data_IF_620143992300
#
_entry.id   IF_620143992300
#
_cell.length_a   1.000
_cell.length_b   1.000
_cell.length_c   1.000
_cell.angle_alpha   90.00
_cell.angle_beta   90.00
_cell.angle_gamma   90.00
#
_symmetry.space_group_name_H-M   'P 1'
#
loop_
_entity.id
_entity.type
_entity.pdbx_description
1 polymer ?
#
# COMPACT_ATOMS: atom_id res chain seq x y z
N UNK A 1 -8.56 26.47 12.18
CA UNK A 1 -8.05 25.67 12.91
C UNK A 1 -7.68 24.35 11.93
N UNK A 2 -6.50 23.78 12.43
CA UNK A 2 -6.31 22.64 11.46
C UNK A 2 -7.12 21.35 11.87
N UNK A 3 -7.68 20.57 10.96
CA UNK A 3 -8.45 19.57 11.43
C UNK A 3 -7.20 18.49 12.60
N UNK A 4 -8.00 17.55 13.72
CA UNK A 4 -8.03 16.51 14.82
C UNK A 4 -8.30 15.60 14.57
N UNK A 5 -7.57 14.50 14.36
CA UNK A 5 -8.28 13.12 14.48
C UNK A 5 -7.94 12.78 15.59
N UNK A 6 -9.33 11.68 15.78
CA UNK A 6 -9.51 10.77 16.98
C UNK A 6 -8.87 9.32 16.61
N UNK A 7 -8.05 9.09 15.76
CA UNK A 7 -7.19 7.65 15.74
C UNK A 7 -6.42 8.16 13.69
N UNK A 8 -5.38 7.68 13.81
CA UNK A 8 -5.37 7.23 12.20
C UNK A 8 -4.63 5.15 12.19
N UNK A 9 -5.18 5.15 11.08
CA UNK A 9 -4.97 3.97 10.25
C UNK A 9 -3.85 3.86 9.29
N UNK A 10 -2.45 3.39 9.39
CA UNK A 10 -1.53 3.15 8.92
C UNK A 10 -1.13 2.43 7.83
N UNK A 11 -1.53 2.18 7.01
CA UNK A 11 -1.39 0.97 5.46
C UNK A 11 0.19 1.04 4.84
N UNK A 12 0.76 -0.27 5.40
CA UNK A 12 1.73 0.12 4.71
C UNK A 12 1.68 -1.06 3.64
N UNK A 13 2.08 -0.91 2.51
CA UNK A 13 1.92 -1.85 1.59
C UNK A 13 2.81 -2.09 0.48
N UNK A 14 3.00 -3.12 -0.53
CA UNK A 14 3.74 -3.19 -1.31
C UNK A 14 3.34 -2.30 -2.90
N UNK A 15 2.43 -2.97 -3.28
CA UNK A 15 1.59 -3.11 -4.23
C UNK A 15 0.35 -2.15 -3.96
N UNK A 16 0.13 -1.37 -5.08
CA UNK A 16 -1.47 -0.64 -5.71
C UNK A 16 -3.30 -1.22 -5.65
N UNK A 17 -2.55 -2.66 -5.43
CA UNK A 17 -3.64 -3.19 -5.23
C UNK A 17 -4.20 -4.05 -3.80
N UNK A 18 -2.96 -3.93 -3.08
CA UNK A 18 -2.58 -5.02 -1.76
C UNK A 18 -3.90 -4.67 -0.53
N UNK A 19 -4.14 -3.24 -0.71
CA UNK A 19 -5.12 -3.09 0.66
C UNK A 19 -6.26 -2.86 0.25
N UNK A 20 -7.16 -3.08 -1.14
CA UNK A 20 -8.54 -3.65 -1.97
C UNK A 20 -8.34 -4.89 -1.63
N UNK A 21 -7.54 -5.78 -2.14
CA UNK A 21 -7.39 -7.28 -2.05
C UNK A 21 -7.50 -7.55 -0.95
N UNK A 22 -6.58 -7.38 0.18
CA UNK A 22 -6.14 -8.02 1.64
C UNK A 22 -6.43 -7.01 3.05
N UNK A 23 -7.40 -6.12 2.81
CA UNK A 23 -7.25 -5.09 3.92
C UNK A 23 -8.55 -4.98 3.69
N UNK A 24 -9.20 -5.12 2.71
CA UNK A 24 -10.79 -4.59 2.82
C UNK A 24 -11.63 -5.87 4.01
N UNK A 25 -12.56 -5.81 3.99
CA UNK A 25 -13.22 -4.54 4.37
C UNK A 25 -12.69 -2.89 5.61
N UNK A 26 -11.41 -3.72 6.23
CA UNK A 26 -11.21 -2.31 7.45
C UNK A 26 -10.31 -1.16 6.92
N UNK A 27 -9.60 -1.19 5.55
CA UNK A 27 -9.36 -0.09 5.05
C UNK A 27 -10.92 0.58 4.39
N UNK A 28 -11.83 -0.11 3.67
CA UNK A 28 -12.55 0.81 3.09
C UNK A 28 -13.53 1.68 4.29
N UNK A 29 -13.94 1.12 5.49
CA UNK A 29 -14.46 1.45 6.69
C UNK A 29 -13.60 3.21 7.48
N UNK A 30 -12.36 2.48 7.41
CA UNK A 30 -11.56 4.34 7.62
C UNK A 30 -11.45 5.03 6.89
N UNK A 31 -11.07 5.01 5.27
CA UNK A 31 -11.62 5.65 4.58
C UNK A 31 -12.54 6.51 4.58
N UNK A 32 -13.87 6.20 5.07
CA UNK A 32 -15.07 6.41 5.31
C UNK A 32 -14.87 7.34 6.65
N UNK A 33 -14.47 6.69 7.29
CA UNK A 33 -14.64 7.41 9.02
C UNK A 33 -13.77 9.01 8.95
N UNK A 34 -15.15 9.84 9.27
CA UNK A 34 -14.08 11.46 9.12
C UNK A 34 -13.51 11.82 10.48
N UNK A 35 -13.57 10.82 11.05
CA UNK A 35 -12.71 10.90 12.17
C UNK A 35 -11.77 10.07 12.83
N UNK A 36 -10.85 9.27 11.21
CA UNK A 36 -9.77 8.76 11.52
C UNK A 36 -9.10 9.49 10.14
N UNK A 37 -7.76 9.52 10.59
CA UNK A 37 -6.54 9.84 9.88
C UNK A 37 -6.62 8.73 8.25
N UNK A 38 -6.67 8.28 7.64
CA UNK A 38 -6.22 7.14 6.76
C UNK A 38 -5.20 6.97 5.76
N UNK A 39 -3.80 6.37 6.00
CA UNK A 39 -2.79 6.69 5.50
C UNK A 39 -2.64 5.43 4.37
N UNK A 40 -2.18 5.41 3.29
CA UNK A 40 -1.58 3.94 2.60
C UNK A 40 -0.41 4.57 2.15
N UNK A 41 0.82 4.01 2.51
CA UNK A 41 1.87 3.87 1.85
C UNK A 41 2.78 2.98 1.04
N UNK A 42 2.73 3.14 -0.18
CA UNK A 42 3.36 2.10 -0.91
C UNK A 42 4.63 2.12 -1.33
N UNK A 43 5.33 1.06 -1.01
CA UNK A 43 7.13 0.97 -0.80
C UNK A 43 7.30 1.00 -2.37
N UNK A 44 6.17 -0.08 -3.34
CA UNK A 44 7.17 0.21 -4.08
C UNK A 44 6.01 0.62 -5.29
N UNK A 45 6.30 0.63 -6.68
CA UNK A 45 5.56 1.22 -8.20
C UNK A 45 5.49 0.25 -8.27
N UNK A 46 5.44 -1.22 -8.25
CA UNK A 46 4.42 -2.23 -8.57
C UNK A 46 4.88 -2.24 -9.94
N UNK A 47 5.59 -1.80 -10.49
CA UNK A 47 5.83 -1.83 -12.25
C UNK A 47 5.92 -3.29 -12.73
N UNK A 48 5.88 -4.41 -12.24
CA UNK A 48 6.17 -5.64 -12.60
C UNK A 48 7.34 -5.55 -14.44
N UNK A 49 8.09 -4.74 -14.42
CA UNK A 49 9.25 -4.71 -15.15
C UNK A 49 8.61 -4.04 -16.49
N UNK A 50 7.51 -3.23 -16.49
CA UNK A 50 6.39 -2.64 -17.64
C UNK A 50 7.53 -0.99 -17.38
N UNK A 51 6.88 -0.22 -18.60
CA UNK A 51 6.97 1.04 -18.71
C UNK A 51 6.40 1.91 -17.71
N UNK A 52 6.88 3.22 -17.78
CA UNK A 52 6.37 4.30 -16.66
C UNK A 52 4.90 4.56 -16.61
N UNK A 53 4.17 4.07 -17.55
CA UNK A 53 2.67 4.49 -17.94
C UNK A 53 1.76 3.59 -17.32
N UNK A 54 2.64 2.08 -17.14
CA UNK A 54 2.10 0.96 -16.33
C UNK A 54 1.60 1.70 -14.43
N UNK A 55 3.29 1.59 -14.20
CA UNK A 55 2.99 2.31 -12.57
C UNK A 55 2.19 3.13 -12.04
N UNK A 56 2.12 4.53 -13.34
CA UNK A 56 1.81 5.34 -13.31
C UNK A 56 -0.05 5.52 -13.00
N UNK A 57 -1.05 4.12 -14.03
CA UNK A 57 -2.07 3.81 -14.24
C UNK A 57 -2.20 3.28 -12.65
N UNK A 58 -0.97 2.47 -11.77
CA UNK A 58 -1.69 1.94 -10.31
C UNK A 58 -1.64 2.47 -9.67
N UNK A 59 -0.98 3.60 -10.25
CA UNK A 59 -1.00 4.77 -8.54
C UNK A 59 -2.38 5.81 -8.76
N UNK A 60 -3.16 5.87 -9.88
CA UNK A 60 -4.39 6.60 -10.19
C UNK A 60 -5.33 5.52 -10.10
N UNK A 61 -5.22 4.11 -10.36
CA UNK A 61 -6.33 3.12 -9.92
C UNK A 61 -6.21 3.46 -8.53
N UNK A 62 -5.17 2.92 -7.67
CA UNK A 62 -5.55 3.45 -6.37
C UNK A 62 -6.01 4.47 -5.69
N UNK A 63 -5.85 5.83 -5.92
CA UNK A 63 -6.18 6.85 -6.04
C UNK A 63 -8.18 7.00 -6.29
N UNK A 64 -8.38 6.87 -7.18
CA UNK A 64 -10.18 6.39 -8.10
C UNK A 64 -10.39 5.27 -7.08
N UNK A 65 -9.98 4.27 -6.51
CA UNK A 65 -10.54 3.58 -5.77
C UNK A 65 -10.74 4.15 -4.46
N UNK A 66 -10.21 5.17 -3.96
CA UNK A 66 -10.26 5.80 -2.20
C UNK A 66 -11.75 6.71 -2.81
N UNK A 67 -11.18 7.70 -3.87
CA UNK A 67 -12.57 8.52 -5.03
C UNK A 67 -13.93 8.03 -4.64
N UNK A 68 -13.95 6.23 -5.05
CA UNK A 68 -15.00 6.16 -5.09
C UNK A 68 -15.40 5.46 -3.55
N UNK A 69 -15.04 5.28 -3.21
CA UNK A 69 -14.89 4.86 -1.16
C UNK A 69 -15.68 5.96 -0.54
N UNK A 70 -15.11 7.18 -0.77
CA UNK A 70 -15.84 8.64 -0.57
C UNK A 70 -16.81 9.08 -1.17
N UNK A 71 -17.20 8.98 -2.41
CA UNK A 71 -18.07 9.40 -3.62
C UNK A 71 -19.65 9.51 -2.71
N UNK A 72 -19.99 8.74 -1.82
CA UNK A 72 -20.68 9.52 -0.56
C UNK A 72 -20.92 10.69 0.08
N UNK A 73 -19.67 10.69 0.37
CA UNK A 73 -19.79 12.73 0.55
C UNK A 73 -19.51 13.74 -0.53
N UNK A 74 -19.74 15.21 -0.48
CA UNK A 74 -19.45 15.66 -1.38
C UNK A 74 -18.24 15.95 -1.92
N UNK A 75 -17.66 16.53 -3.39
CA UNK A 75 -16.90 16.04 -4.03
C UNK A 75 -15.23 16.94 -2.93
N UNK A 76 -14.46 16.12 -2.56
CA UNK A 76 -13.35 16.55 -1.97
C UNK A 76 -12.19 16.87 -2.82
N UNK A 77 -11.66 18.03 -3.49
CA UNK A 77 -10.71 17.71 -4.45
C UNK A 77 -9.68 16.93 -3.75
N UNK A 78 -8.89 16.44 -4.86
CA UNK A 78 -7.92 15.91 -4.91
C UNK A 78 -6.36 16.88 -4.43
N UNK A 79 -5.53 17.06 -3.77
CA UNK A 79 -4.45 17.34 -3.44
C UNK A 79 -3.06 16.52 -3.90
N UNK A 80 -2.11 16.82 -5.15
CA UNK A 80 -1.48 15.81 -5.09
C UNK A 80 0.13 17.11 -4.73
N UNK A 81 0.54 16.58 -4.07
CA UNK A 81 1.89 17.39 -3.61
C UNK A 81 3.11 16.06 -3.44
N UNK A 82 4.65 16.59 -2.97
CA UNK A 82 5.52 16.11 -2.90
C UNK A 82 6.00 16.85 -1.87
N UNK A 83 6.84 15.47 -0.64
CA UNK A 83 7.13 16.08 0.18
C UNK A 83 8.82 15.89 0.67
N UNK A 84 9.78 16.51 1.02
CA UNK A 84 10.67 16.25 1.18
C UNK A 84 11.13 15.64 3.04
N UNK A 85 11.81 13.91 3.02
CA UNK A 85 11.52 13.50 4.15
C UNK A 85 13.16 13.01 3.73
N UNK A 86 14.00 13.00 5.17
CA UNK A 86 15.73 12.96 5.08
C UNK A 86 16.14 12.56 3.62
N UNK A 87 16.03 13.84 2.56
CA UNK A 87 16.82 13.90 1.51
C UNK A 87 15.94 13.28 0.46
N UNK A 88 14.86 12.74 0.42
CA UNK A 88 13.94 12.35 -0.41
C UNK A 88 12.78 13.04 -0.57
N UNK A 89 12.21 12.66 -2.04
CA UNK A 89 11.45 13.12 -2.34
C UNK A 89 10.10 12.47 -2.75
N UNK A 90 8.67 12.26 -1.84
CA UNK A 90 8.07 11.79 -1.79
C UNK A 90 6.50 12.56 -2.41
N UNK A 91 6.23 11.60 -3.36
CA UNK A 91 5.25 12.26 -3.73
C UNK A 91 3.74 11.40 -2.82
N UNK A 92 3.11 12.44 -2.62
CA UNK A 92 1.55 12.09 -2.33
C UNK A 92 0.73 13.01 -2.47
N UNK A 93 -0.84 12.26 -2.49
CA UNK A 93 -2.10 12.59 -2.74
C UNK A 93 -3.28 12.51 -1.83
N UNK A 94 -3.54 13.69 -1.43
CA UNK A 94 -5.07 13.29 -0.27
C UNK A 94 -6.06 13.90 -0.97
N UNK A 95 -7.17 12.55 -0.44
CA UNK A 95 -8.65 12.94 -0.74
C UNK A 95 -9.56 12.51 0.79
N UNK A 96 -9.88 13.67 1.18
CA UNK A 96 -10.26 14.13 2.30
C UNK A 96 -9.39 13.50 2.90
N UNK A 97 -10.22 12.99 4.22
CA UNK A 97 -9.22 12.71 5.56
C UNK A 97 -7.74 11.06 4.59
N UNK A 98 -7.88 10.44 3.49
CA UNK A 98 -7.46 9.45 3.57
C UNK A 98 -5.99 10.42 1.97
N UNK A 99 -4.91 9.71 2.93
CA UNK A 99 -3.50 10.07 2.03
C UNK A 99 -2.70 9.01 1.81
N UNK A 100 -2.36 8.99 0.04
CA UNK A 100 -1.84 7.57 -0.16
C UNK A 100 -0.18 8.60 -0.27
N UNK A 101 0.48 7.55 -0.13
CA UNK A 101 2.15 8.13 -0.16
C UNK A 101 2.87 6.96 -1.44
N UNK A 102 3.52 7.57 -2.17
CA UNK A 102 4.45 6.42 -3.15
C UNK A 102 5.95 6.60 -3.23
N UNK A 103 6.67 5.83 -2.53
CA UNK A 103 8.00 5.12 -2.20
C UNK A 103 8.28 5.38 -3.81
N UNK A 104 8.00 4.30 -4.93
CA UNK A 104 8.27 4.08 -6.12
C UNK A 104 9.79 3.34 -6.29
N UNK A 105 9.76 2.37 -5.36
CA UNK A 105 11.06 1.30 -5.54
C UNK A 105 10.48 0.45 -6.05
N UNK A 106 11.69 -0.12 -7.16
CA UNK A 106 11.03 -0.92 -7.75
C UNK A 106 10.26 -2.20 -7.62
N UNK A 107 9.34 -2.88 -8.23
CA UNK A 107 8.77 -4.39 -7.66
C UNK A 107 10.24 -5.34 -8.42
N UNK A 108 10.41 -5.72 -7.07
CA UNK A 108 10.99 -7.24 -6.74
C UNK A 108 10.66 -8.15 -7.34
N UNK A 109 9.94 -8.77 -7.99
CA UNK A 109 9.17 -9.60 -8.68
C UNK A 109 9.12 -10.98 -7.77
N UNK A 110 8.28 -11.83 -7.76
CA UNK A 110 7.73 -13.05 -6.89
C UNK A 110 8.95 -13.33 -6.09
N UNK A 111 10.13 -13.83 -6.33
CA UNK A 111 10.84 -14.34 -5.31
C UNK A 111 12.06 -13.23 -4.74
N UNK A 112 11.54 -11.46 -5.53
CA UNK A 112 12.67 -10.31 -4.59
C UNK A 112 13.81 -10.35 -5.54
N UNK A 113 14.04 -11.19 -7.49
CA UNK A 113 14.84 -10.85 -8.27
C UNK A 113 14.66 -9.86 -8.70
N UNK A 114 13.98 -9.44 -8.89
CA UNK A 114 14.26 -7.72 -9.79
C UNK A 114 13.50 -7.74 -11.31
N UNK A 115 13.35 -7.06 -11.74
CA UNK A 115 13.35 -7.07 -13.40
C UNK A 115 14.46 -6.18 -13.92
N UNK A 116 15.00 -6.81 -15.08
CA UNK A 116 16.11 -6.33 -16.31
C UNK A 116 16.05 -4.70 -16.34
N UNK A 117 15.08 -4.13 -16.20
CA UNK A 117 14.63 -2.39 -16.86
C UNK A 117 15.20 -1.69 -15.67
N UNK A 118 14.96 -2.48 -14.18
CA UNK A 118 15.50 -1.75 -12.91
C UNK A 118 17.01 -2.17 -12.50
N UNK A 119 17.36 -3.23 -13.53
CA UNK A 119 18.58 -3.66 -13.53
C UNK A 119 18.89 -5.19 -12.19
N UNK A 120 17.76 -4.98 -12.06
CA UNK A 120 17.39 -6.17 -11.13
C UNK A 120 17.62 -5.94 -9.41
N UNK A 121 17.04 -4.30 -9.10
CA UNK A 121 17.14 -4.18 -8.28
C UNK A 121 16.14 -4.22 -7.60
N UNK A 122 16.07 -4.96 -5.65
CA UNK A 122 15.06 -5.06 -5.23
C UNK A 122 14.83 -4.51 -3.94
N UNK A 123 14.02 -4.36 -3.00
CA UNK A 123 14.37 -4.28 -1.47
C UNK A 123 15.05 -5.56 -0.90
N UNK A 124 14.49 -6.83 -1.33
CA UNK A 124 15.34 -7.73 -0.71
C UNK A 124 16.48 -7.65 -0.70
N UNK A 125 16.63 -7.41 -2.16
CA UNK A 125 18.46 -7.05 -2.34
C UNK A 125 19.20 -6.47 -1.71
N UNK A 126 18.47 -5.75 -1.36
CA UNK A 126 18.91 -3.97 -0.54
C UNK A 126 19.15 -4.68 0.69
N UNK A 127 18.28 -4.78 1.58
CA UNK A 127 17.99 -5.75 2.85
C UNK A 127 19.34 -6.76 2.90
N UNK A 128 19.61 -7.43 2.22
CA UNK A 128 20.43 -8.39 2.39
C UNK A 128 22.04 -7.87 1.94
N UNK A 129 21.83 -6.77 0.83
CA UNK A 129 23.30 -6.08 0.91
C UNK A 129 24.00 -7.15 -0.64
N UNK A 130 23.34 -7.77 -1.40
CA UNK A 130 23.28 -8.14 -3.23
C UNK A 130 23.10 -6.27 -3.79
N UNK A 131 22.76 -5.52 -2.92
CA UNK A 131 23.23 -4.26 -4.15
C UNK A 131 23.52 -3.22 -3.23
N UNK A 132 24.33 -2.09 -3.38
CA UNK A 132 24.70 -0.95 -2.46
C UNK A 132 24.09 0.44 -2.53
N UNK A 133 22.64 0.23 -3.23
CA UNK A 133 21.60 1.12 -3.45
C UNK A 133 20.61 0.54 -4.42
N UNK A 134 19.67 1.45 -3.93
CA UNK A 134 17.99 0.83 -4.68
C UNK A 134 17.77 2.32 -5.21
N UNK A 135 17.35 2.21 -6.31
CA UNK A 135 16.84 3.84 -7.03
C UNK A 135 15.52 3.36 -7.19
N UNK A 136 14.42 4.61 -7.32
CA UNK A 136 13.01 4.55 -7.24
C UNK A 136 13.16 4.89 -8.45
N UNK A 137 11.77 4.13 -9.52
CA UNK A 137 11.82 3.90 -10.68
C UNK A 137 11.90 5.02 -11.66
N UNK A 138 11.32 6.50 -11.12
CA UNK A 138 11.40 7.65 -11.00
C UNK A 138 12.63 8.46 -11.57
N UNK A 139 13.94 7.87 -10.79
CA UNK A 139 14.96 8.20 -10.82
C UNK A 139 15.03 9.15 -9.75
N UNK A 140 14.01 9.33 -9.17
CA UNK A 140 14.17 10.69 -8.15
C UNK A 140 14.97 10.72 -6.68
N UNK A 141 14.77 9.45 -6.37
CA UNK A 141 15.30 8.99 -5.04
C UNK A 141 16.28 7.76 -5.86
N UNK A 142 17.40 7.93 -4.00
CA UNK A 142 18.75 6.82 -4.46
C UNK A 142 18.54 6.46 -2.63
N UNK A 143 18.57 5.63 -2.34
CA UNK A 143 18.87 4.72 -1.09
C UNK A 143 19.91 3.91 -0.97
N UNK A 144 20.76 4.41 -0.21
CA UNK A 144 22.31 3.77 -0.13
C UNK A 144 22.71 2.70 0.81
N UNK A 145 21.33 2.40 1.66
CA UNK A 145 21.31 1.19 2.48
C UNK A 145 20.03 0.88 2.78
N UNK A 146 19.56 -0.02 3.86
CA UNK A 146 18.40 -0.21 4.04
C UNK A 146 17.78 0.64 5.25
N UNK A 147 18.94 1.30 6.48
CA UNK A 147 18.59 2.33 7.23
C UNK A 147 17.78 3.53 6.64
N UNK A 148 18.35 3.65 5.29
CA UNK A 148 17.57 5.14 5.06
C UNK A 148 16.47 5.28 4.47
N UNK A 149 16.00 3.77 4.57
CA UNK A 149 14.42 3.62 3.91
C UNK A 149 14.07 3.66 5.18
N UNK A 150 14.33 2.75 6.00
CA UNK A 150 13.78 2.61 7.58
C UNK A 150 13.20 4.24 7.91
N UNK A 151 14.28 5.05 8.39
CA UNK A 151 14.22 6.30 8.52
C UNK A 151 12.86 7.08 7.21
N UNK A 152 13.01 7.08 6.40
CA UNK A 152 12.27 7.88 5.63
C UNK A 152 11.00 7.06 5.66
N UNK A 153 10.43 5.85 5.72
CA UNK A 153 9.42 5.60 6.53
C UNK A 153 8.56 6.31 7.52
N UNK A 154 9.85 5.75 8.71
CA UNK A 154 8.86 6.12 9.74
C UNK A 154 8.89 7.64 9.74
N UNK A 155 9.65 8.48 8.94
CA UNK A 155 9.34 9.89 8.84
C UNK A 155 8.00 10.54 8.16
N UNK A 156 7.67 9.80 7.23
CA UNK A 156 6.24 9.37 6.69
C UNK A 156 5.20 9.32 7.94
N UNK A 157 5.22 8.05 8.37
CA UNK A 157 4.62 7.80 9.62
C UNK A 157 4.70 8.93 10.73
N UNK A 158 5.96 9.84 11.14
CA UNK A 158 5.55 10.55 11.69
C UNK A 158 4.97 11.73 11.64
N UNK A 159 5.21 12.28 10.16
CA UNK A 159 4.14 13.51 9.59
C UNK A 159 2.68 12.93 9.41
N UNK A 160 2.51 11.90 9.04
CA UNK A 160 1.25 11.38 9.05
C UNK A 160 0.42 11.92 10.51
N UNK A 161 1.00 11.24 11.44
CA UNK A 161 0.16 11.36 12.96
C UNK A 161 0.19 12.68 13.52
N UNK A 162 0.95 13.57 13.20
CA UNK A 162 0.74 15.00 13.70
C UNK A 162 -0.11 15.52 13.97
N UNK A 163 -1.29 15.26 13.72
CA UNK A 163 -2.54 15.78 14.32
C UNK A 163 -3.66 15.07 14.52
N UNK A 164 -3.32 13.50 15.11
CA UNK A 164 -3.99 12.49 15.91
C UNK A 164 -3.80 12.74 17.39
N UNK A 165 -4.52 12.73 18.01
CA UNK A 165 -4.73 12.54 19.27
C UNK A 165 -5.04 11.43 20.01
N UNK A 166 -5.35 10.51 19.88
CA UNK A 166 -5.76 9.20 20.21
C UNK A 166 -5.46 7.73 19.17
N UNK A 167 -5.71 7.33 18.64
CA UNK A 167 -4.74 5.80 18.01
C UNK A 167 -4.54 5.69 17.28
N UNK A 168 -3.48 5.13 16.90
CA UNK A 168 -2.47 4.66 15.86
C UNK A 168 -2.17 3.36 15.97
N UNK A 169 -2.81 3.01 14.87
CA UNK A 169 -2.54 1.43 14.51
C UNK A 169 -2.07 1.34 13.22
N UNK A 170 -1.06 0.84 13.01
CA UNK A 170 -0.61 0.12 11.78
C UNK A 170 -1.12 -1.10 11.04
N UNK A 171 -1.09 -1.24 10.03
CA UNK A 171 -1.24 -2.54 9.19
C UNK A 171 -0.82 -2.64 7.67
N UNK A 172 -0.14 -3.87 7.93
CA UNK A 172 0.62 -4.86 6.77
C UNK A 172 0.24 -5.60 6.53
N UNK A 173 1.32 -6.46 6.05
CA UNK A 173 0.84 -7.64 5.34
C UNK A 173 1.86 -8.80 6.46
N UNK A 174 1.11 -9.83 6.91
CA UNK A 174 2.31 -10.91 7.56
C UNK A 174 2.95 -11.01 7.35
N UNK A 175 4.34 -11.20 7.90
CA UNK A 175 5.54 -11.82 7.26
C UNK A 175 5.95 -13.09 7.49
N UNK A 176 5.39 -13.92 8.51
CA UNK A 176 4.87 -15.24 8.92
C UNK A 176 4.32 -16.44 7.50
N UNK A 177 5.42 -16.99 7.02
CA UNK A 177 5.25 -17.79 5.40
C UNK A 177 4.27 -18.86 6.73
N UNK A 178 4.68 -19.18 7.78
CA UNK A 178 3.48 -20.33 7.97
C UNK A 178 2.16 -20.20 7.91
N UNK A 179 1.31 -18.90 8.32
CA UNK A 179 0.51 -18.01 7.51
C UNK A 179 0.10 -17.28 6.05
N UNK A 180 0.95 -17.12 5.56
CA UNK A 180 0.82 -16.82 4.13
C UNK A 180 2.41 -17.38 3.56
N UNK A 181 1.95 -18.77 3.10
CA UNK A 181 2.80 -19.30 2.78
C UNK A 181 3.29 -19.12 1.02
N UNK A 182 4.29 -18.93 0.58
CA UNK A 182 4.03 -18.47 -0.69
C UNK A 182 4.12 -17.05 -0.79
N UNK A 183 4.04 -16.22 -0.24
CA UNK A 183 3.96 -14.72 -0.20
C UNK A 183 4.85 -14.08 -1.13
N UNK A 184 4.44 -13.01 -1.58
CA UNK A 184 5.38 -12.28 -2.52
C UNK A 184 6.31 -11.65 -1.30
N UNK A 185 7.56 -11.57 -2.20
CA UNK A 185 9.09 -10.79 -1.75
C UNK A 185 9.14 -9.36 -1.12
N UNK A 186 8.29 -8.80 -2.03
CA UNK A 186 8.06 -7.63 -1.57
C UNK A 186 6.90 -7.55 -0.42
N UNK A 187 6.04 -8.07 0.01
CA UNK A 187 5.09 -7.88 1.07
C UNK A 187 5.54 -8.09 2.26
N UNK A 188 6.81 -9.33 2.37
CA UNK A 188 7.88 -9.52 3.45
C UNK A 188 8.91 -8.88 3.68
N UNK A 189 9.29 -8.23 2.56
CA UNK A 189 10.13 -7.15 2.29
C UNK A 189 9.93 -5.38 3.52
N UNK A 190 8.05 -5.03 2.97
CA UNK A 190 7.59 -4.30 3.30
C UNK A 190 7.33 -4.35 4.64
N UNK A 191 6.69 -5.78 5.23
CA UNK A 191 6.57 -5.91 6.90
C UNK A 191 7.81 -5.76 7.43
N UNK A 192 9.21 -6.14 6.73
CA UNK A 192 10.40 -5.82 7.05
C UNK A 192 10.99 -4.46 8.30
N UNK A 193 10.45 -4.12 6.76
CA UNK A 193 11.10 -2.29 6.46
C UNK A 193 10.02 -1.81 8.02
N UNK A 194 8.83 -1.91 8.05
CA UNK A 194 7.51 -1.75 8.57
C UNK A 194 8.23 -2.02 10.00
N UNK A 195 8.16 -3.24 10.34
CA UNK A 195 9.29 -3.38 11.77
C UNK A 195 10.22 -3.01 11.97
N UNK A 196 11.02 -2.71 11.58
CA UNK A 196 12.12 -1.99 12.04
C UNK A 196 12.25 -0.49 12.06
N UNK A 197 11.12 0.43 11.96
CA UNK A 197 10.80 1.50 12.18
C UNK A 197 10.46 1.91 13.64
N UNK A 198 10.47 2.95 14.34
CA UNK A 198 10.25 3.34 15.46
C UNK A 198 9.15 3.36 15.96
N UNK A 199 8.16 3.80 15.03
CA UNK A 199 6.32 3.50 14.84
C UNK A 199 5.93 2.22 15.27
N UNK A 200 6.90 1.00 14.85
CA UNK A 200 6.10 0.02 15.13
C UNK A 200 6.48 -0.51 16.45
N UNK A 201 7.13 0.35 17.37
CA UNK A 201 7.87 -0.28 18.39
C UNK A 201 6.78 0.19 19.35
N UNK A 202 6.24 1.05 19.21
CA UNK A 202 5.18 1.68 19.86
C UNK A 202 3.56 1.81 19.80
N UNK A 203 3.22 1.46 18.01
CA UNK A 203 1.64 1.63 18.19
C UNK A 203 0.99 0.43 18.00
N UNK A 204 -0.08 0.17 17.93
CA UNK A 204 -1.18 -1.21 17.69
C UNK A 204 -0.61 -1.46 15.70
N UNK A 205 -0.76 -3.05 15.83
CA UNK A 205 -0.41 -3.44 14.92
C UNK A 205 -1.54 -4.19 14.45
N UNK A 206 -2.26 -4.36 12.99
CA UNK A 206 -2.65 -5.80 12.21
C UNK A 206 -2.14 -6.31 11.55
N UNK A 207 -1.53 -7.30 11.64
CA UNK A 207 -0.72 -8.09 10.47
C UNK A 207 -1.77 -8.77 9.49
N UNK A 208 -1.90 -8.52 8.19
CA UNK A 208 -3.14 -9.18 7.14
C UNK A 208 -2.21 -10.43 6.80
N UNK A 209 -3.38 -11.73 6.19
CA UNK A 209 -3.43 -12.38 5.54
C UNK A 209 -3.46 -11.97 3.97
N UNK A 210 -2.82 -12.49 3.30
CA UNK A 210 -2.23 -11.85 1.62
C UNK A 210 -3.18 -12.75 0.89
N UNK A 211 -2.62 -13.63 0.10
CA UNK A 211 -2.90 -14.27 -1.09
C UNK A 211 -3.97 -16.00 -0.15
N UNK A 212 -3.32 -16.32 0.87
CA UNK A 212 -3.57 -17.21 1.60
C UNK A 212 -5.25 -16.72 1.85
N UNK A 213 -5.85 -15.87 1.83
CA UNK A 213 -7.09 -15.34 1.83
C UNK A 213 -7.87 -16.00 1.19
N UNK A 214 -7.62 -16.71 -0.45
CA UNK A 214 -8.16 -17.57 -1.02
C UNK A 214 -8.88 -18.75 -0.34
N UNK A 215 -7.98 -19.50 0.72
CA UNK A 215 -8.59 -20.63 1.12
C UNK A 215 -9.72 -20.48 2.23
N UNK A 216 -9.67 -18.75 2.91
CA UNK A 216 -10.66 -18.53 3.83
C UNK A 216 -12.59 -18.41 3.35
N UNK A 217 -12.93 -18.61 4.17
CA UNK A 217 -14.65 -18.81 4.09
C UNK A 217 -14.89 -17.90 2.78
N UNK A 218 -16.33 -17.77 2.38
CA UNK A 218 -17.08 -16.26 1.44
C UNK A 218 -17.85 -16.38 2.34
N UNK A 219 -17.87 -15.04 3.12
CA UNK A 219 -17.82 -14.38 4.23
C UNK A 219 -18.34 -12.64 4.03
N UNK A 220 -17.89 -12.08 2.97
CA UNK A 220 -18.46 -10.84 2.86
C UNK A 220 -19.76 -10.81 1.93
N UNK A 221 -20.82 -10.16 2.68
CA UNK A 221 -21.79 -10.04 2.18
C UNK A 221 -22.73 -8.32 2.18
N UNK A 222 -23.47 -8.01 1.47
CA UNK A 222 -23.92 -6.75 1.38
C UNK A 222 -23.42 -5.45 1.03
N UNK A 223 -23.17 -4.53 2.03
CA UNK A 223 -22.32 -3.31 1.44
C UNK A 223 -20.84 -3.66 1.67
N UNK A 224 -20.59 -4.30 2.58
CA UNK A 224 -19.07 -4.92 2.68
C UNK A 224 -18.55 -5.59 1.62
N UNK A 225 -19.39 -6.06 0.97
CA UNK A 225 -19.19 -6.50 -0.30
C UNK A 225 -18.83 -6.05 -1.73
N UNK A 226 -20.03 -4.97 -1.08
CA UNK A 226 -20.14 -3.89 -2.81
C UNK A 226 -19.15 -3.01 -2.43
N UNK A 227 -18.50 -2.37 -1.18
CA UNK A 227 -17.63 -1.85 -1.47
C UNK A 227 -16.16 -2.13 -1.63
N UNK A 228 -15.66 -3.67 -1.47
CA UNK A 228 -14.47 -4.61 -1.61
C UNK A 228 -14.49 -4.38 -2.99
N UNK A 229 -15.46 -5.40 -3.53
CA UNK A 229 -15.37 -5.36 -5.08
C UNK A 229 -15.63 -4.30 -5.70
N UNK A 230 -16.21 -3.45 -5.58
CA UNK A 230 -16.33 -2.19 -6.18
C UNK A 230 -15.12 -1.35 -6.17
N UNK A 231 -14.44 -1.15 -5.18
CA UNK A 231 -13.30 -0.68 -5.17
C UNK A 231 -11.73 -1.31 -5.66
N UNK A 232 -11.79 -2.62 -5.93
CA UNK A 232 -11.53 -3.54 -6.64
C UNK A 232 -11.13 -3.04 -8.77
N UNK A 233 -12.86 -3.35 -8.35
CA UNK A 233 -13.32 -3.06 -9.80
C UNK A 233 -13.01 -1.89 -10.26
N UNK A 234 -12.88 -0.63 -9.72
CA UNK A 234 -12.37 0.65 -10.47
C UNK A 234 -11.23 0.55 -10.33
N UNK A 235 -10.41 0.40 -9.31
CA UNK A 235 -8.72 0.10 -9.81
C UNK A 235 -8.53 -0.93 -10.95
N UNK A 236 -9.32 -2.32 -11.23
CA UNK A 236 -9.23 -2.66 -12.44
C UNK A 236 -9.37 -1.80 -13.73
N UNK A 237 -10.73 -1.46 -13.98
CA UNK A 237 -10.91 -0.37 -14.61
C UNK A 237 -10.05 0.93 -15.06
N UNK A 238 -9.41 1.54 -13.63
CA UNK A 238 -8.66 2.51 -14.09
C UNK A 238 -7.38 2.25 -15.18
N UNK A 239 -6.92 1.51 -14.41
CA UNK A 239 -5.70 0.06 -14.95
C UNK A 239 -5.82 -0.35 -16.48
N UNK A 240 -6.94 -1.33 -16.61
CA UNK A 240 -7.30 -1.29 -18.18
C UNK A 240 -7.26 0.15 -18.83
N UNK A 241 -8.22 1.07 -18.51
CA UNK A 241 -8.35 2.00 -19.65
C UNK A 241 -6.78 3.25 -19.81
N UNK A 242 -6.59 3.10 -19.12
CA UNK A 242 -4.99 3.99 -18.90
C UNK A 242 -3.97 3.66 -19.56
N UNK A 243 -3.46 2.11 -19.45
CA UNK A 243 -2.76 1.14 -20.19
C UNK A 243 -2.84 0.21 -20.92
N UNK A 244 -4.16 -0.64 -20.78
CA UNK A 244 -4.54 -1.60 -21.76
C UNK A 244 -4.46 -2.67 -21.35
N UNK A 245 -4.33 -3.04 -19.64
CA UNK A 245 -3.70 -4.14 -18.94
C UNK A 245 -4.64 -4.32 -18.05
N UNK A 246 -5.56 -5.76 -17.86
CA UNK A 246 -6.32 -6.26 -17.14
C UNK A 246 -5.73 -6.83 -16.22
N UNK A 247 -5.89 -6.93 -14.86
CA UNK A 247 -5.42 -7.33 -13.48
C UNK A 247 -6.15 -8.42 -13.25
N UNK A 248 -7.72 -8.71 -14.15
CA UNK A 248 -8.72 -9.58 -13.37
C UNK A 248 -8.29 -10.85 -14.71
N UNK A 249 -7.73 -10.28 -15.91
CA UNK A 249 -7.42 -11.29 -16.72
C UNK A 249 -6.01 -11.88 -16.98
N UNK A 250 -5.17 -11.38 -16.03
CA UNK A 250 -4.21 -12.33 -15.89
C UNK A 250 -4.28 -13.19 -14.52
N UNK A 251 -5.26 -13.63 -13.82
CA UNK A 251 -5.84 -14.71 -13.14
C UNK A 251 -7.05 -14.51 -12.86
N UNK A 252 -8.17 -15.65 -13.23
CA UNK A 252 -9.20 -15.35 -11.64
C UNK A 252 -9.32 -15.33 -10.71
N UNK A 253 -8.42 -15.86 -9.95
CA UNK A 253 -8.24 -15.39 -8.45
C UNK A 253 -8.21 -14.28 -7.70
N UNK A 254 -7.80 -13.64 -8.93
CA UNK A 254 -8.36 -11.62 -8.34
C UNK A 254 -9.89 -11.80 -7.81
N UNK A 255 -10.59 -12.07 -8.50
CA UNK A 255 -11.88 -12.27 -8.15
C UNK A 255 -12.47 -12.83 -7.11
N UNK A 256 -11.68 -14.24 -6.79
CA UNK A 256 -11.86 -14.66 -5.42
C UNK A 256 -11.27 -14.20 -4.11
N UNK A 257 -10.33 -13.23 -4.34
CA UNK A 257 -9.51 -12.37 -3.70
C UNK A 257 -10.74 -10.95 -3.28
N UNK A 258 -11.05 -10.66 -4.45
CA UNK A 258 -11.78 -9.60 -3.97
C UNK A 258 -12.91 -9.90 -3.24
N UNK A 259 -13.58 -11.17 -3.15
CA UNK A 259 -15.03 -11.95 -2.47
C UNK A 259 -14.67 -12.19 -1.13
N UNK A 260 -13.28 -11.97 -0.76
CA UNK A 260 -13.06 -12.46 0.65
C UNK A 260 -12.87 -11.27 1.85
N UNK A 261 -13.12 -11.63 2.79
CA UNK A 261 -12.81 -11.14 3.81
C UNK A 261 -11.53 -10.78 4.31
N UNK A 262 -10.95 -9.56 4.70
CA UNK A 262 -9.55 -9.48 5.37
C UNK A 262 -9.24 -9.85 6.87
N UNK A 263 -8.10 -10.51 6.72
CA UNK A 263 -8.15 -11.61 8.30
C UNK A 263 -6.46 -11.16 8.79
N UNK A 264 -6.28 -10.81 9.99
CA UNK A 264 -5.17 -10.03 10.57
C UNK A 264 -4.96 -10.48 11.86
N UNK A 265 -4.10 -10.67 12.49
CA UNK A 265 -3.66 -10.90 13.93
C UNK A 265 -3.53 -9.33 14.78
N UNK A 266 -4.01 -9.23 15.42
CA UNK A 266 -3.47 -7.99 16.38
C UNK A 266 -2.34 -8.11 17.17
N UNK A 267 -1.19 -6.96 17.32
CA UNK A 267 -0.72 -7.12 18.70
C UNK A 267 0.09 -6.03 18.82
#
# INVERSE_FOLDING_TARGET
MSKTYERAAIYVVAHQDDWQLFMSPHVGNDIADENCCTVIIHTTAGDAGYEDAYWIAREAAAVASIRFRLSQTPMQHQVLDEIELNGHSITCTTNGDCTSYFMRLPDGNYEGEGFERYNYQSLMKLRTQDISSLKSVDDRNKFTDWQSLVKTLDAIIHVSTLQVKGEIVLHFIDPDISLNPHDHCDHIMTAHLLRDTTAHQFFEKHAYLSYSTFYKEHDLTGEELFWKVGMFAIYHQVVYESFGHSTIGESSEFFTWANRRAYFRAY
#
